data_IF_441315366750
#
_entry.id   IF_441315366750
#
_cell.length_a   1.000
_cell.length_b   1.000
_cell.length_c   1.000
_cell.angle_alpha   90.00
_cell.angle_beta   90.00
_cell.angle_gamma   90.00
#
_symmetry.space_group_name_H-M   'P 1'
#
loop_
_entity.id
_entity.type
_entity.pdbx_description
1 polymer ?
#
# COMPACT_ATOMS: atom_id res chain seq x y z
N UNK A 1 -1.02 -3.13 0.08
CA UNK A 1 0.26 -2.23 -0.04
C UNK A 1 1.00 -1.66 1.24
N UNK A 2 0.43 -1.50 2.67
CA UNK A 2 0.71 -1.71 3.44
C UNK A 2 1.71 -2.90 4.28
N UNK A 3 1.09 -4.20 3.93
CA UNK A 3 1.78 -5.15 4.50
C UNK A 3 3.48 -5.41 3.51
N UNK A 4 2.91 -5.19 2.48
CA UNK A 4 3.83 -5.59 0.83
C UNK A 4 5.17 -4.00 1.42
N UNK A 5 4.90 -3.57 1.81
CA UNK A 5 6.10 -2.44 2.08
C UNK A 5 6.27 -2.28 3.93
N UNK A 6 5.65 -1.76 4.96
CA UNK A 6 6.13 -1.03 6.14
C UNK A 6 5.31 -1.37 7.35
N UNK A 7 3.48 -1.94 6.59
CA UNK A 7 2.64 -2.27 7.59
C UNK A 7 2.05 -3.22 8.46
N UNK A 8 2.02 -3.01 9.37
CA UNK A 8 1.10 -4.55 10.02
C UNK A 8 -0.29 -4.32 10.54
N UNK A 9 -0.85 -5.49 11.08
CA UNK A 9 -2.33 -5.23 11.54
C UNK A 9 -2.13 -4.87 12.71
N UNK A 10 -1.97 -4.04 12.95
CA UNK A 10 -1.65 -3.08 14.71
C UNK A 10 -0.84 -2.16 14.07
N UNK A 11 -1.33 -0.86 14.70
CA UNK A 11 -0.38 0.33 14.95
C UNK A 11 0.55 0.10 16.04
N UNK A 12 1.86 0.98 15.24
CA UNK A 12 3.37 0.23 16.45
C UNK A 12 4.08 1.93 16.09
N UNK A 13 4.17 2.61 17.75
CA UNK A 13 5.04 3.73 18.12
C UNK A 13 5.90 3.85 16.87
N UNK A 14 6.77 3.08 16.62
CA UNK A 14 7.81 2.82 15.93
C UNK A 14 7.81 3.92 14.21
N UNK A 15 6.60 3.61 13.92
CA UNK A 15 6.56 4.60 12.69
C UNK A 15 6.61 5.90 12.99
N UNK A 16 6.57 6.33 14.05
CA UNK A 16 6.72 8.11 14.49
C UNK A 16 8.44 8.01 14.83
N UNK A 17 9.32 6.92 14.71
CA UNK A 17 10.39 7.07 14.58
C UNK A 17 11.17 7.55 12.87
N UNK A 18 10.48 7.27 11.99
CA UNK A 18 10.71 7.66 10.71
C UNK A 18 9.46 8.60 9.86
N UNK A 19 10.54 8.52 8.81
CA UNK A 19 9.31 9.49 7.77
C UNK A 19 8.34 7.76 6.89
N UNK A 20 7.13 7.70 7.40
CA UNK A 20 6.15 6.76 6.89
C UNK A 20 5.78 7.35 5.28
N UNK A 21 5.49 8.23 5.23
CA UNK A 21 5.11 9.35 4.15
C UNK A 21 6.83 8.99 2.88
N UNK A 22 7.80 8.78 3.30
CA UNK A 22 9.04 8.15 2.33
C UNK A 22 8.78 6.54 2.10
N UNK A 23 8.42 6.10 2.75
CA UNK A 23 9.04 4.54 2.68
C UNK A 23 7.47 3.41 2.59
N UNK A 24 6.03 4.56 2.98
CA UNK A 24 4.93 3.23 2.48
C UNK A 24 5.06 3.06 1.00
N UNK A 25 5.03 2.13 1.14
CA UNK A 25 3.91 1.71 -0.53
C UNK A 25 2.42 2.28 -0.64
N UNK A 26 2.44 2.79 -1.99
CA UNK A 26 0.82 3.36 -1.92
C UNK A 26 0.25 2.66 -3.09
N UNK A 27 -1.11 2.44 -2.85
CA UNK A 27 -2.18 2.20 -3.74
C UNK A 27 -2.80 3.68 -4.34
N UNK A 28 -2.46 3.68 -5.37
CA UNK A 28 -2.92 4.73 -6.04
C UNK A 28 -3.61 4.84 -7.32
N UNK A 29 -4.10 3.75 -7.72
CA UNK A 29 -5.53 3.52 -8.68
C UNK A 29 -5.99 1.67 -8.48
N UNK A 30 -7.00 2.17 -8.60
CA UNK A 30 -7.96 0.68 -8.63
C UNK A 30 -8.75 0.85 -9.68
N UNK A 31 -8.97 -0.10 -10.55
CA UNK A 31 -9.54 -0.84 -11.78
C UNK A 31 -10.29 -1.95 -11.67
N UNK A 32 -11.71 -1.64 -11.54
CA UNK A 32 -12.66 -3.31 -11.73
C UNK A 32 -12.04 -4.20 -12.98
N UNK A 33 -12.09 -5.30 -12.96
CA UNK A 33 -11.56 -6.27 -14.15
C UNK A 33 -13.05 -6.22 -15.27
N UNK A 34 -12.55 -6.03 -16.38
CA UNK A 34 -13.66 -5.98 -17.23
C UNK A 34 -14.44 -7.62 -17.32
N UNK A 35 -15.74 -7.60 -17.02
CA UNK A 35 -16.67 -8.37 -16.79
C UNK A 35 -16.42 -9.34 -16.07
N UNK A 36 -16.02 -9.21 -15.00
CA UNK A 36 -15.78 -9.83 -13.48
C UNK A 36 -16.67 -8.86 -12.22
N UNK A 37 -17.37 -9.28 -11.37
CA UNK A 37 -17.86 -8.58 -10.59
C UNK A 37 -17.34 -8.01 -9.28
N UNK A 38 -16.27 -8.94 -8.77
CA UNK A 38 -15.75 -8.88 -7.67
C UNK A 38 -14.23 -9.18 -7.63
N UNK A 39 -13.71 -8.52 -9.18
CA UNK A 39 -12.17 -8.81 -9.38
C UNK A 39 -11.83 -7.12 -9.67
N UNK A 40 -10.69 -6.85 -9.08
CA UNK A 40 -10.12 -5.56 -9.28
C UNK A 40 -8.37 -5.37 -9.48
N UNK A 41 -7.80 -5.01 -10.40
CA UNK A 41 -6.50 -4.58 -10.71
C UNK A 41 -6.38 -3.16 -9.91
N UNK A 42 -5.10 -3.20 -8.58
CA UNK A 42 -4.89 -2.53 -7.78
C UNK A 42 -3.09 -2.39 -8.52
N UNK A 43 -3.11 -0.78 -8.38
CA UNK A 43 -1.52 -0.52 -8.98
C UNK A 43 -0.84 0.15 -7.70
N UNK A 44 0.12 -0.22 -7.54
CA UNK A 44 0.68 -0.25 -6.18
C UNK A 44 2.45 0.60 -6.47
N UNK A 45 2.68 1.76 -5.70
CA UNK A 45 3.62 2.35 -6.02
C UNK A 45 4.53 2.08 -4.88
N UNK A 46 5.95 1.88 -5.28
CA UNK A 46 7.16 1.65 -4.07
C UNK A 46 7.87 2.29 -3.93
N UNK A 47 8.31 3.01 -3.20
CA UNK A 47 9.52 3.97 -3.05
C UNK A 47 10.80 3.46 -3.71
N UNK A 48 12.04 4.03 -3.88
CA UNK A 48 13.11 2.89 -4.70
C UNK A 48 13.99 2.99 -3.65
N UNK A 49 14.16 3.64 -2.37
CA UNK A 49 14.66 3.39 -1.42
C UNK A 49 14.82 2.16 -0.12
#
# INVERSE_FOLDING_TARGET
AAESSTGTWTTVWTDGLTSLDRYKGRCYHIEPVPGETDQYICYVAYPLD
#
